data_IF_647852611466
#
_entry.id   IF_647852611466
#
_cell.length_a   1.000
_cell.length_b   1.000
_cell.length_c   1.000
_cell.angle_alpha   90.00
_cell.angle_beta   90.00
_cell.angle_gamma   90.00
#
_symmetry.space_group_name_H-M   'P 1'
#
loop_
_entity.id
_entity.type
_entity.pdbx_description
1 polymer ?
#
# COMPACT_ATOMS: atom_id res chain seq x y z
N UNK A 1 4.76 -13.48 -6.31
CA UNK A 1 4.60 -12.64 -4.95
C UNK A 1 3.82 -13.58 -4.17
N UNK A 2 4.27 -13.39 -3.21
CA UNK A 2 3.29 -13.88 -1.79
C UNK A 2 2.90 -13.13 -1.02
N UNK A 3 1.71 -12.77 -0.86
CA UNK A 3 0.79 -11.67 0.17
C UNK A 3 0.50 -12.26 1.25
N UNK A 4 0.16 -11.89 2.61
CA UNK A 4 -0.32 -12.53 3.32
C UNK A 4 -1.29 -11.80 4.39
N UNK A 5 -2.79 -12.59 4.27
CA UNK A 5 -3.68 -11.90 4.89
C UNK A 5 -3.10 -10.93 5.67
N UNK A 6 -3.84 -9.64 6.27
CA UNK A 6 -3.36 -8.44 7.23
C UNK A 6 -4.52 -7.88 7.18
N UNK A 7 -4.74 -7.43 8.64
CA UNK A 7 -5.43 -6.18 8.81
C UNK A 7 -4.71 -5.15 9.61
N UNK A 8 -5.31 -3.56 8.92
CA UNK A 8 -4.32 -2.54 9.43
C UNK A 8 -5.55 -2.12 10.34
N UNK A 9 -5.44 -1.93 11.47
CA UNK A 9 -6.42 -1.19 12.58
C UNK A 9 -5.45 -0.91 14.05
N UNK A 10 -5.78 0.32 14.32
CA UNK A 10 -5.72 0.60 15.88
C UNK A 10 -6.82 0.85 16.94
N UNK A 11 -6.33 0.21 18.04
CA UNK A 11 -7.61 0.41 19.47
C UNK A 11 -7.86 1.99 18.75
N UNK A 12 -9.17 2.59 19.29
CA UNK A 12 -10.11 3.54 18.38
C UNK A 12 -9.67 4.00 16.92
N UNK A 13 -8.92 3.32 16.50
CA UNK A 13 -9.45 3.92 14.81
C UNK A 13 -10.83 3.24 14.30
N UNK A 14 -11.15 4.00 13.25
CA UNK A 14 -12.30 4.07 12.67
C UNK A 14 -12.61 3.26 11.51
N UNK A 15 -11.27 3.16 11.26
CA UNK A 15 -10.74 2.41 9.76
C UNK A 15 -10.16 1.14 9.77
N UNK A 16 -10.59 0.54 8.93
CA UNK A 16 -9.08 -1.20 8.93
C UNK A 16 -9.66 -1.19 7.71
N UNK A 17 -7.80 -1.30 7.28
CA UNK A 17 -7.26 -1.71 6.15
C UNK A 17 -7.65 -3.15 6.17
N UNK A 18 -8.17 -4.22 4.95
CA UNK A 18 -7.89 -5.11 5.07
C UNK A 18 -7.40 -6.29 4.16
N UNK A 19 -6.26 -6.83 3.63
CA UNK A 19 -5.42 -6.97 2.54
C UNK A 19 -6.13 -8.50 2.45
N UNK A 20 -7.07 -9.15 1.87
CA UNK A 20 -7.22 -10.51 1.46
C UNK A 20 -6.92 -11.01 0.54
N UNK A 21 -5.74 -11.55 0.31
CA UNK A 21 -4.80 -11.93 -1.33
C UNK A 21 -6.00 -13.26 -1.69
N UNK A 22 -6.45 -14.46 -0.61
CA UNK A 22 -7.45 -14.75 -1.45
C UNK A 22 -8.61 -14.50 -2.40
N UNK A 23 -8.91 -13.20 -2.40
CA UNK A 23 -9.93 -12.46 -3.14
C UNK A 23 -9.03 -11.60 -3.91
N UNK A 24 -8.05 -11.21 -4.14
CA UNK A 24 -7.29 -10.55 -4.59
C UNK A 24 -8.08 -9.16 -4.60
N UNK A 25 -8.49 -9.08 -3.03
CA UNK A 25 -8.37 -7.67 -2.72
C UNK A 25 -8.20 -6.79 -1.81
N UNK A 26 -7.48 -5.41 -1.41
CA UNK A 26 -6.93 -4.84 -0.43
C UNK A 26 -8.66 -3.74 0.15
N UNK A 27 -9.20 -3.83 0.87
CA UNK A 27 -10.50 -3.09 1.43
C UNK A 27 -9.87 -2.32 2.62
N UNK A 28 -10.97 -0.78 2.26
CA UNK A 28 -10.78 0.09 3.20
C UNK A 28 -12.31 0.10 3.79
N UNK A 29 -12.26 -0.41 4.91
CA UNK A 29 -13.49 -0.48 6.08
C UNK A 29 -13.55 0.40 6.91
N UNK A 30 -14.64 1.35 7.04
CA UNK A 30 -14.70 2.25 8.41
C UNK A 30 -15.40 1.15 9.21
N UNK A 31 -14.74 1.39 10.43
CA UNK A 31 -15.23 1.09 11.52
C UNK A 31 -16.20 1.57 12.48
N UNK A 32 -17.15 0.73 12.70
CA UNK A 32 -18.49 1.03 13.75
C UNK A 32 -20.04 1.55 12.23
N UNK A 33 -20.83 0.66 12.77
CA UNK A 33 -22.49 0.83 12.38
C UNK A 33 -22.91 0.19 11.02
N UNK A 34 -24.03 -0.13 10.81
CA UNK A 34 -24.58 -0.76 10.25
C UNK A 34 -24.53 -0.73 8.74
N UNK A 35 -23.99 0.50 7.87
CA UNK A 35 -24.08 0.53 6.54
C UNK A 35 -23.02 0.97 5.45
N UNK A 36 -21.70 0.49 6.51
CA UNK A 36 -20.83 0.94 5.72
C UNK A 36 -20.48 -0.09 4.53
N UNK A 37 -20.01 0.38 3.43
CA UNK A 37 -19.39 -0.07 2.08
C UNK A 37 -17.98 -0.60 2.50
N UNK A 38 -17.52 -2.09 2.18
CA UNK A 38 -16.06 -1.47 1.81
C UNK A 38 -15.18 -1.04 0.60
N UNK A 39 -14.39 -0.04 0.43
CA UNK A 39 -14.11 0.17 -0.67
C UNK A 39 -12.88 -0.54 -0.87
N UNK A 40 -12.53 -0.76 -2.22
CA UNK A 40 -12.00 -1.24 -2.90
C UNK A 40 -10.48 -0.05 -3.51
N UNK A 41 -9.41 -0.81 -2.23
CA UNK A 41 -7.79 0.13 -2.96
C UNK A 41 -7.38 -0.23 -3.50
N UNK A 42 -6.49 0.35 -4.50
CA UNK A 42 -4.95 0.41 -4.98
C UNK A 42 -4.51 1.12 -4.84
N UNK A 43 -3.25 1.12 -5.29
CA UNK A 43 -2.57 2.10 -5.59
C UNK A 43 -1.08 2.03 -6.29
N UNK A 44 -1.22 2.83 -6.93
CA UNK A 44 -0.10 2.25 -8.58
C UNK A 44 0.76 3.79 -8.77
N UNK A 45 1.74 3.24 -9.83
CA UNK A 45 2.72 4.15 -9.90
C UNK A 45 2.29 4.04 -11.44
N UNK A 46 3.14 5.27 -12.10
CA UNK A 46 3.34 5.69 -13.44
C UNK A 46 4.71 5.79 -13.56
N UNK A 47 5.55 5.36 -14.42
CA UNK A 47 7.01 5.74 -15.25
C UNK A 47 6.68 5.48 -16.81
N UNK A 48 6.80 6.83 -17.35
CA UNK A 48 6.28 7.13 -18.27
C UNK A 48 5.33 6.65 -19.08
N UNK A 49 5.20 5.67 -20.20
CA UNK A 49 4.05 4.97 -20.60
C UNK A 49 3.41 3.59 -19.76
N UNK A 50 4.51 3.31 -18.70
CA UNK A 50 3.89 1.82 -18.19
C UNK A 50 3.70 2.28 -16.24
N UNK A 51 2.74 1.51 -16.14
CA UNK A 51 1.77 1.16 -15.20
C UNK A 51 2.08 0.16 -14.45
N UNK A 52 2.15 0.22 -12.53
CA UNK A 52 2.28 -0.69 -11.92
C UNK A 52 1.88 -1.06 -11.04
N UNK A 53 0.69 -1.85 -10.48
CA UNK A 53 -0.13 -1.36 -8.99
C UNK A 53 0.04 -2.56 -8.35
N UNK A 54 -0.18 -1.92 -6.90
CA UNK A 54 -0.43 -2.68 -5.80
C UNK A 54 -1.90 -2.93 -5.05
N UNK A 55 -2.07 -3.94 -4.55
CA UNK A 55 -2.13 -5.32 -4.75
C UNK A 55 -2.51 -5.86 -5.99
N UNK A 56 -3.49 -5.65 -6.25
CA UNK A 56 -4.20 -6.45 -7.91
C UNK A 56 -5.24 -5.13 -8.58
N UNK A 57 -4.69 -5.82 -9.92
CA UNK A 57 -5.53 -5.33 -11.02
C UNK A 57 -5.77 -6.14 -12.37
N UNK A 58 -6.90 -5.83 -12.90
CA UNK A 58 -6.90 -6.77 -14.17
C UNK A 58 -6.97 -6.16 -15.12
N UNK A 59 -6.95 -4.61 -15.23
CA UNK A 59 -6.73 -3.75 -16.15
C UNK A 59 -4.87 -3.23 -16.15
N UNK A 60 -4.61 -3.09 -15.37
CA UNK A 60 -2.78 -2.91 -15.53
C UNK A 60 -2.24 -4.12 -14.38
N UNK A 61 -0.85 -4.02 -15.43
CA UNK A 61 0.24 -4.93 -14.82
C UNK A 61 0.46 -4.62 -13.29
N UNK A 62 0.44 -5.55 -12.43
CA UNK A 62 1.06 -5.60 -11.12
C UNK A 62 2.00 -5.47 -10.81
N UNK A 63 3.27 -5.50 -9.94
CA UNK A 63 4.73 -5.16 -9.66
C UNK A 63 4.83 -7.08 -9.69
N UNK A 64 5.88 -7.16 -10.33
CA UNK A 64 6.81 -8.49 -10.40
C UNK A 64 7.00 -9.02 -9.29
N UNK A 65 7.87 -8.31 -7.87
CA UNK A 65 8.28 -9.02 -6.95
C UNK A 65 7.62 -8.50 -5.83
N UNK A 66 7.14 -8.58 -4.59
CA UNK A 66 6.60 -7.66 -3.80
C UNK A 66 6.31 -8.27 -2.57
N UNK A 67 7.51 -7.66 -1.28
CA UNK A 67 7.52 -8.90 -0.02
C UNK A 67 7.20 -7.48 1.00
N UNK A 68 6.02 -8.41 1.93
CA UNK A 68 5.39 -7.52 3.11
C UNK A 68 6.08 -8.32 3.69
N UNK A 69 5.81 -6.34 5.17
CA UNK A 69 6.31 -6.14 6.33
C UNK A 69 5.35 -5.91 7.09
N UNK A 70 5.44 -6.71 7.96
CA UNK A 70 4.20 -6.29 8.97
C UNK A 70 4.96 -5.21 10.13
N UNK A 71 4.19 -4.47 10.70
CA UNK A 71 4.52 -3.31 11.54
C UNK A 71 3.58 -3.30 13.15
N UNK A 72 4.14 -2.60 13.80
CA UNK A 72 3.19 -2.50 14.95
C UNK A 72 1.53 -1.74 14.87
N UNK A 73 1.58 -0.93 13.45
CA UNK A 73 0.70 0.12 13.18
C UNK A 73 0.26 -0.23 11.76
N UNK A 74 0.99 -1.10 11.20
CA UNK A 74 0.49 -0.70 9.49
C UNK A 74 1.27 -1.98 9.00
N UNK A 75 1.46 -2.11 7.92
CA UNK A 75 2.02 -2.69 6.61
C UNK A 75 3.01 -1.92 5.79
N UNK A 76 4.16 -2.60 5.14
CA UNK A 76 5.16 -2.19 4.19
C UNK A 76 4.75 -2.88 2.84
N UNK A 77 4.33 -2.58 1.81
CA UNK A 77 5.07 -3.84 0.70
C UNK A 77 6.25 -3.07 0.25
N UNK A 78 7.33 -3.89 0.02
CA UNK A 78 8.82 -3.71 -0.89
C UNK A 78 8.12 -4.10 -2.30
N UNK A 79 8.71 -3.49 -3.09
CA UNK A 79 7.45 -3.67 -4.33
C UNK A 79 9.40 -3.65 -5.58
N UNK A 80 9.73 -4.64 -6.31
CA UNK A 80 10.70 -4.28 -6.56
C UNK A 80 10.10 -5.06 -8.46
N UNK A 81 10.07 -3.42 -9.13
CA UNK A 81 10.49 -3.89 -10.32
C UNK A 81 11.84 -3.84 -11.93
N UNK A 82 12.49 -4.42 -11.89
CA UNK A 82 13.63 -5.00 -12.84
C UNK A 82 13.45 -4.20 -14.13
N UNK A 83 12.20 -4.64 -14.55
CA UNK A 83 11.91 -4.08 -15.79
C UNK A 83 12.07 -2.58 -16.38
N UNK A 84 11.75 -1.64 -14.84
CA UNK A 84 11.61 0.15 -14.57
C UNK A 84 12.84 -0.14 -14.20
N UNK A 85 13.51 -0.43 -13.42
CA UNK A 85 14.83 -0.36 -12.52
C UNK A 85 14.59 0.13 -11.42
N UNK A 86 13.25 0.38 -10.72
CA UNK A 86 12.88 1.14 -9.92
C UNK A 86 12.36 -0.37 -8.76
N UNK A 87 12.59 0.60 -7.31
CA UNK A 87 11.93 -0.23 -5.76
C UNK A 87 11.16 0.93 -5.71
N UNK A 88 9.91 0.17 -4.82
CA UNK A 88 9.03 1.26 -4.62
C UNK A 88 8.06 0.82 -2.98
N UNK A 89 8.46 1.09 -2.51
CA UNK A 89 8.16 1.40 -0.91
C UNK A 89 6.67 1.61 -0.41
N UNK A 90 5.77 1.26 -0.18
CA UNK A 90 4.59 1.69 -0.18
C UNK A 90 3.74 1.04 1.12
N UNK A 91 3.73 2.19 2.35
CA UNK A 91 3.31 1.89 4.03
C UNK A 91 1.86 2.22 4.01
N UNK A 92 1.16 1.38 4.41
CA UNK A 92 0.31 1.89 5.03
C UNK A 92 0.23 1.74 6.02
N UNK A 93 -0.46 2.86 7.34
CA UNK A 93 -0.34 2.86 8.64
C UNK A 93 -1.70 3.44 9.01
N UNK A 94 -1.91 2.86 10.32
CA UNK A 94 -2.75 3.89 11.49
C UNK A 94 -1.74 5.10 12.25
N UNK A 95 -2.96 5.72 12.09
CA UNK A 95 -2.59 6.94 13.29
C UNK A 95 -2.43 6.27 14.59
N UNK A 96 -1.10 6.27 15.71
CA UNK A 96 -0.90 5.79 16.80
C UNK A 96 -0.36 6.80 17.87
N UNK A 97 -1.35 7.15 18.66
CA UNK A 97 -0.79 8.52 19.53
C UNK A 97 -1.16 7.94 20.89
N UNK A 98 -0.40 7.32 21.49
CA UNK A 98 -1.02 6.92 22.62
C UNK A 98 -1.21 7.87 23.78
N UNK A 99 -0.51 8.68 23.88
CA UNK A 99 -1.16 10.38 24.36
C UNK A 99 -2.15 10.99 23.83
N UNK A 100 -2.78 11.23 22.68
CA UNK A 100 -3.40 12.00 22.13
C UNK A 100 -4.74 11.23 21.54
N UNK A 101 -5.92 11.08 22.24
CA UNK A 101 -6.77 9.91 21.87
C UNK A 101 -7.29 10.62 20.37
N UNK A 102 -7.63 11.91 20.36
CA UNK A 102 -8.45 12.92 19.33
C UNK A 102 -7.60 12.13 17.98
N UNK A 103 -5.89 11.96 18.06
CA UNK A 103 -5.38 11.81 16.93
C UNK A 103 -5.55 10.35 16.77
N UNK A 104 -5.62 9.22 17.54
CA UNK A 104 -5.29 8.22 17.52
C UNK A 104 -7.11 7.30 16.98
N UNK A 105 -7.71 7.98 17.45
CA UNK A 105 -9.26 7.75 17.42
C UNK A 105 -9.81 8.80 15.89
N UNK A 106 -9.03 9.18 15.29
CA UNK A 106 -9.02 10.19 13.78
C UNK A 106 -9.49 8.90 12.46
N UNK A 107 -10.59 9.20 11.87
CA UNK A 107 -11.02 8.81 10.62
C UNK A 107 -10.37 8.72 9.65
N UNK A 108 -8.87 7.80 9.62
CA UNK A 108 -7.90 8.13 8.39
C UNK A 108 -6.66 6.94 8.79
N UNK A 109 -5.83 7.21 7.45
CA UNK A 109 -4.86 5.70 7.80
C UNK A 109 -3.71 6.70 6.92
N UNK A 110 -2.62 6.33 6.93
CA UNK A 110 -1.68 7.26 6.09
C UNK A 110 -1.07 6.38 5.13
N UNK A 111 -0.98 7.30 4.15
CA UNK A 111 -0.06 6.26 3.23
C UNK A 111 0.75 6.92 2.33
N UNK A 112 2.00 6.09 2.21
CA UNK A 112 3.24 6.71 2.35
C UNK A 112 3.82 5.63 0.67
N UNK A 113 4.33 6.92 -0.08
CA UNK A 113 5.32 6.28 -1.38
C UNK A 113 6.32 6.32 -1.53
N UNK A 114 7.28 5.78 -1.52
CA UNK A 114 8.69 6.07 -1.68
C UNK A 114 8.90 5.50 -3.09
N UNK A 115 9.69 5.69 -4.19
CA UNK A 115 10.37 5.14 -4.94
C UNK A 115 12.20 5.73 -5.08
N UNK A 116 12.59 4.52 -5.16
CA UNK A 116 14.24 4.38 -5.32
C UNK A 116 14.48 4.10 -6.75
N UNK A 117 15.72 3.67 -7.20
CA UNK A 117 16.54 3.14 -8.43
C UNK A 117 16.80 1.64 -7.61
N UNK A 118 17.03 0.93 -8.20
CA UNK A 118 17.26 -1.04 -7.80
C UNK A 118 19.02 -0.26 -7.79
N UNK A 119 19.63 -0.69 -7.08
CA UNK A 119 21.02 -0.72 -6.66
C UNK A 119 21.55 -2.00 -7.84
N UNK A 120 22.82 -1.68 -8.81
CA UNK A 120 23.20 -2.45 -9.67
C UNK A 120 22.63 -2.79 -11.02
N UNK A 121 22.24 -1.62 -11.43
CA UNK A 121 21.84 -1.79 -12.63
C UNK A 121 22.74 -0.32 -13.72
N UNK A 122 23.56 -0.55 -14.36
CA UNK A 122 23.98 0.55 -15.21
C UNK A 122 23.06 1.14 -16.46
N UNK A 123 21.39 1.16 -16.19
CA UNK A 123 20.87 1.87 -17.20
C UNK A 123 20.90 3.03 -16.86
N UNK A 124 20.75 3.73 -18.34
CA UNK A 124 20.45 5.37 -18.44
C UNK A 124 19.35 6.07 -17.40
N UNK A 125 19.16 6.80 -16.57
CA UNK A 125 18.37 7.31 -15.90
C UNK A 125 17.09 7.69 -16.66
N UNK A 126 15.97 7.32 -16.15
CA UNK A 126 15.18 7.73 -16.86
C UNK A 126 14.06 8.73 -15.53
N UNK A 127 13.55 9.62 -16.10
CA UNK A 127 13.08 10.41 -15.59
C UNK A 127 11.53 9.86 -14.74
N UNK A 128 11.45 9.61 -13.16
CA UNK A 128 10.63 8.90 -12.17
C UNK A 128 9.29 10.32 -12.18
N UNK A 129 8.12 9.40 -12.68
CA UNK A 129 7.31 10.21 -12.53
C UNK A 129 6.39 9.70 -11.62
N UNK A 130 6.13 9.98 -10.17
CA UNK A 130 4.97 9.45 -9.63
C UNK A 130 3.80 9.69 -9.73
N UNK A 131 2.45 8.99 -9.79
CA UNK A 131 0.91 9.21 -9.73
C UNK A 131 0.56 7.79 -8.74
N UNK A 132 0.17 8.82 -7.37
CA UNK A 132 -0.19 7.68 -6.69
C UNK A 132 -2.29 7.95 -7.18
#
# INVERSE_FOLDING_TARGET
MQLFETVVSNLGSRFTLNLLPHRRQLLLSPLGYYFHVPVDLAVGIQIGDDYRILPFSDRYKCFDSVEQELLPSGVVFHCKEPELGVMVDIAFRSAFYPHDVILSTAPFCYVSVTVSRLAGRQNKPRPIEGKV
#
